data_IF_598475479653
#
_entry.id   IF_598475479653
#
_cell.length_a   1.000
_cell.length_b   1.000
_cell.length_c   1.000
_cell.angle_alpha   90.00
_cell.angle_beta   90.00
_cell.angle_gamma   90.00
#
_symmetry.space_group_name_H-M   'P 1'
#
loop_
_entity.id
_entity.type
_entity.pdbx_description
1 polymer ?
#
# COMPACT_ATOMS: atom_id res chain seq x y z
N UNK A 1 -11.94 4.96 -14.37
CA UNK A 1 -11.11 4.33 -13.42
C UNK A 1 -10.94 5.35 -11.81
N UNK A 2 -11.30 4.67 -10.62
CA UNK A 2 -11.75 4.86 -9.47
C UNK A 2 -10.44 6.16 -8.86
N UNK A 3 -10.88 7.14 -8.61
CA UNK A 3 -9.66 7.89 -7.97
C UNK A 3 -9.26 7.93 -7.07
N UNK A 4 -8.08 7.35 -6.27
CA UNK A 4 -8.22 7.08 -5.11
C UNK A 4 -7.09 7.75 -4.20
N UNK A 5 -7.09 8.53 -3.05
CA UNK A 5 -6.43 9.15 -2.65
C UNK A 5 -5.96 8.82 -1.38
N UNK A 6 -4.35 8.98 -0.85
CA UNK A 6 -3.80 8.78 0.35
C UNK A 6 -3.83 9.86 1.51
N UNK A 7 -3.84 9.36 2.86
CA UNK A 7 -3.81 10.61 3.56
C UNK A 7 -2.80 10.32 4.64
N UNK A 8 -2.27 11.44 5.21
CA UNK A 8 -1.43 11.43 6.50
C UNK A 8 -1.99 12.30 7.26
N UNK A 9 -2.21 12.85 8.63
CA UNK A 9 -3.02 13.20 9.27
C UNK A 9 -2.30 13.15 10.76
N UNK A 10 -1.35 13.97 10.61
CA UNK A 10 -0.14 13.76 11.98
C UNK A 10 0.61 15.02 12.65
N UNK A 11 1.15 15.17 13.44
CA UNK A 11 2.15 15.84 14.05
C UNK A 11 3.70 15.67 13.67
N UNK A 12 4.35 16.81 13.15
CA UNK A 12 5.26 16.71 12.18
C UNK A 12 6.39 16.90 13.23
N UNK A 13 7.51 16.87 13.42
CA UNK A 13 8.79 17.54 13.81
C UNK A 13 9.18 18.98 14.00
N UNK A 14 7.91 19.71 14.53
CA UNK A 14 7.74 21.56 14.49
C UNK A 14 7.20 21.47 15.91
N UNK A 15 8.20 22.72 16.20
CA UNK A 15 7.22 23.12 17.24
C UNK A 15 6.88 24.80 17.02
N UNK A 16 5.64 25.22 17.45
CA UNK A 16 5.14 26.73 17.11
C UNK A 16 5.99 26.99 18.86
N UNK A 17 5.67 28.89 18.41
CA UNK A 17 6.43 29.71 19.40
C UNK A 17 5.94 29.33 20.44
N UNK A 18 4.89 28.65 20.75
CA UNK A 18 4.71 28.15 22.50
C UNK A 18 5.17 26.88 22.75
N UNK A 19 5.79 25.89 22.20
CA UNK A 19 6.15 24.98 22.26
C UNK A 19 5.34 23.93 22.22
N UNK A 20 4.26 24.12 21.35
CA UNK A 20 3.09 23.22 21.17
C UNK A 20 3.56 22.32 19.89
N UNK A 21 3.24 21.02 19.66
CA UNK A 21 3.48 20.36 18.13
C UNK A 21 2.86 20.51 17.06
N UNK A 22 3.52 21.13 16.23
CA UNK A 22 2.35 21.37 14.76
C UNK A 22 1.84 19.78 14.40
N UNK A 23 1.00 20.05 13.87
CA UNK A 23 0.20 18.75 13.01
C UNK A 23 0.36 19.43 11.42
N UNK A 24 -0.19 18.27 10.42
CA UNK A 24 -0.37 18.28 9.08
C UNK A 24 -1.06 17.63 8.92
N UNK A 25 -1.84 18.51 7.85
CA UNK A 25 -2.67 16.90 6.70
C UNK A 25 -1.49 16.95 5.37
N UNK A 26 -1.40 15.56 4.81
CA UNK A 26 -0.94 15.58 3.66
C UNK A 26 -1.78 14.46 2.88
N UNK A 27 -2.24 14.84 1.63
CA UNK A 27 -3.15 14.20 0.64
C UNK A 27 -2.82 14.58 -0.13
N UNK A 28 -2.29 12.81 -1.18
CA UNK A 28 -2.11 12.68 -2.68
C UNK A 28 -2.96 12.05 -3.00
N UNK A 29 -2.70 12.20 -4.50
CA UNK A 29 -3.48 10.59 -5.56
C UNK A 29 -3.11 9.87 -6.05
N UNK A 30 -3.07 8.18 -5.48
CA UNK A 30 -2.41 7.41 -5.64
C UNK A 30 -2.26 7.21 -7.02
N UNK A 31 -1.07 6.63 -7.40
CA UNK A 31 -1.34 6.12 -8.63
C UNK A 31 -1.30 4.78 -8.65
N UNK A 32 -2.10 4.25 -9.15
CA UNK A 32 -2.64 3.14 -9.69
C UNK A 32 -2.20 2.28 -11.18
N UNK A 33 -0.66 2.47 -11.54
CA UNK A 33 -0.38 1.93 -12.85
C UNK A 33 0.65 2.44 -12.84
N UNK A 34 1.75 1.49 -13.31
CA UNK A 34 2.84 1.59 -13.93
C UNK A 34 3.94 2.91 -14.43
N UNK A 35 2.43 3.06 -15.50
CA UNK A 35 3.27 5.04 -16.20
C UNK A 35 3.00 6.08 -16.08
N UNK A 36 2.61 5.86 -14.96
CA UNK A 36 2.02 7.04 -14.39
C UNK A 36 3.49 8.02 -13.35
N UNK A 37 3.55 9.32 -13.70
CA UNK A 37 4.44 9.97 -13.04
C UNK A 37 4.13 10.73 -11.78
N UNK A 38 4.42 9.90 -10.84
CA UNK A 38 4.08 10.82 -9.23
C UNK A 38 4.05 12.12 -9.36
N UNK A 39 4.75 13.18 -9.38
CA UNK A 39 5.09 13.93 -9.47
C UNK A 39 3.84 14.93 -10.37
N UNK A 40 3.27 14.48 -11.24
CA UNK A 40 1.98 15.01 -11.87
C UNK A 40 0.86 14.62 -11.09
N UNK A 41 1.17 14.31 -9.90
CA UNK A 41 -0.37 13.41 -9.13
C UNK A 41 -0.89 14.86 -8.54
N UNK A 42 -1.93 14.54 -7.97
CA UNK A 42 -2.47 15.98 -7.02
C UNK A 42 -1.79 15.62 -5.65
N UNK A 43 -1.29 16.50 -5.02
CA UNK A 43 -1.04 16.87 -3.83
C UNK A 43 -1.54 18.15 -3.16
N UNK A 44 -1.91 18.17 -1.86
CA UNK A 44 -2.14 18.92 -0.92
C UNK A 44 -1.70 18.82 0.15
N UNK A 45 -1.26 19.80 0.82
CA UNK A 45 -0.80 19.86 2.65
C UNK A 45 -1.22 21.02 3.17
N UNK A 46 -1.67 20.83 4.42
CA UNK A 46 -2.55 22.04 5.38
C UNK A 46 -2.02 21.63 6.54
N UNK A 47 -0.71 23.09 7.17
CA UNK A 47 -0.74 22.68 8.88
C UNK A 47 -2.30 23.11 9.74
N UNK A 48 -1.80 22.41 11.13
CA UNK A 48 -2.47 22.22 11.72
C UNK A 48 -2.36 22.97 13.48
N UNK A 49 -2.44 23.58 13.64
CA UNK A 49 -2.44 23.89 15.33
C UNK A 49 -2.66 22.85 16.08
N UNK A 50 -1.80 22.39 17.06
CA UNK A 50 -2.23 21.41 18.30
C UNK A 50 -3.75 21.35 19.15
N UNK A 51 -4.13 22.71 18.96
CA UNK A 51 -5.58 22.98 19.41
C UNK A 51 -6.87 22.70 18.84
N UNK A 52 -6.32 22.88 17.69
CA UNK A 52 -7.82 22.52 16.61
C UNK A 52 -7.83 20.80 15.85
N UNK A 53 -6.86 20.15 16.20
CA UNK A 53 -6.59 18.67 15.95
C UNK A 53 -7.63 17.95 16.51
N UNK A 54 -8.88 17.82 15.32
CA UNK A 54 -10.14 17.09 15.65
C UNK A 54 -10.94 16.95 14.17
N UNK A 55 -12.09 16.15 13.79
CA UNK A 55 -12.09 15.53 12.63
C UNK A 55 -12.98 16.55 11.72
N UNK A 56 -13.14 17.92 12.28
CA UNK A 56 -14.41 18.93 11.48
C UNK A 56 -13.14 19.62 11.12
N UNK A 57 -11.71 19.89 11.75
CA UNK A 57 -10.71 20.51 10.82
C UNK A 57 -10.74 19.47 9.66
N UNK A 58 -10.01 18.48 10.12
CA UNK A 58 -10.12 17.57 9.27
C UNK A 58 -10.73 17.58 7.79
N UNK A 59 -12.27 17.57 7.95
CA UNK A 59 -13.21 17.52 7.02
C UNK A 59 -12.83 18.43 6.31
N UNK A 60 -12.86 20.12 6.44
CA UNK A 60 -12.68 21.51 6.12
C UNK A 60 -11.82 21.06 5.03
N UNK A 61 -10.56 20.24 5.74
CA UNK A 61 -9.31 20.44 5.44
C UNK A 61 -9.47 19.37 4.07
N UNK A 62 -10.23 18.31 3.31
CA UNK A 62 -10.21 17.42 2.94
C UNK A 62 -11.61 18.52 1.55
N UNK A 63 -12.32 18.89 2.12
CA UNK A 63 -13.20 19.30 1.82
C UNK A 63 -12.20 20.80 0.17
N UNK A 64 -11.87 21.38 1.06
CA UNK A 64 -10.37 22.37 0.72
C UNK A 64 -9.71 21.42 -0.80
N UNK A 65 -9.29 20.44 -0.12
CA UNK A 65 -8.30 19.60 -1.41
C UNK A 65 -9.14 19.01 -1.92
N UNK A 66 -10.35 18.79 -2.14
CA UNK A 66 -11.15 18.46 -3.24
C UNK A 66 -11.73 19.34 -4.25
N UNK A 67 -11.71 20.90 -3.32
CA UNK A 67 -11.99 21.90 -4.57
C UNK A 67 -10.98 22.27 -5.00
N UNK A 68 -9.74 21.61 -5.06
CA UNK A 68 -8.41 22.35 -5.49
C UNK A 68 -8.13 21.23 -6.70
N UNK A 69 -8.71 19.84 -6.24
CA UNK A 69 -8.14 18.56 -7.23
C UNK A 69 -8.75 18.36 -8.30
N UNK A 70 -8.59 18.19 -9.63
CA UNK A 70 -9.15 18.08 -10.84
C UNK A 70 -9.75 16.87 -10.72
N UNK A 71 -9.68 16.18 -9.95
CA UNK A 71 -10.97 14.81 -9.93
C UNK A 71 -11.39 14.70 -8.36
N UNK A 72 -11.95 14.41 -7.65
CA UNK A 72 -12.65 14.09 -6.34
C UNK A 72 -12.30 12.84 -6.12
N UNK A 73 -11.93 12.32 -4.70
CA UNK A 73 -11.77 10.54 -4.60
C UNK A 73 -12.81 10.18 -4.60
N UNK A 74 -12.92 9.19 -4.93
CA UNK A 74 -13.90 7.32 -4.83
C UNK A 74 -13.54 6.92 -3.33
N UNK A 75 -12.53 7.02 -2.96
CA UNK A 75 -12.08 6.59 -1.72
C UNK A 75 -10.67 7.24 -1.51
N UNK A 76 -10.52 7.30 0.38
CA UNK A 76 -8.74 8.02 0.90
C UNK A 76 -8.27 6.57 1.49
N UNK A 77 -7.40 6.37 1.26
CA UNK A 77 -6.71 5.38 1.88
C UNK A 77 -5.75 6.06 2.85
N UNK A 78 -4.92 5.10 4.14
CA UNK A 78 -4.50 5.82 5.00
C UNK A 78 -4.19 4.55 6.48
N UNK A 79 -2.67 4.62 6.44
CA UNK A 79 -2.30 3.35 7.43
C UNK A 79 -2.31 3.68 8.58
N UNK A 80 -2.25 5.18 9.57
CA UNK A 80 -2.29 5.35 11.22
C UNK A 80 -3.36 4.77 11.26
N UNK A 81 -3.43 3.85 12.37
CA UNK A 81 -4.77 2.83 13.09
C UNK A 81 -4.89 4.43 14.37
N UNK A 82 -4.26 4.81 15.09
CA UNK A 82 -4.28 5.70 16.16
C UNK A 82 -4.91 6.45 15.27
N UNK A 83 -5.18 7.17 14.47
CA UNK A 83 -6.15 8.40 13.53
C UNK A 83 -7.43 8.11 12.82
N UNK A 84 -7.27 6.57 13.25
CA UNK A 84 -8.50 6.03 12.14
C UNK A 84 -10.19 6.07 12.60
N UNK A 85 -10.47 6.51 14.00
CA UNK A 85 -11.47 7.76 14.38
C UNK A 85 -11.87 8.73 13.93
N UNK A 86 -10.76 9.66 13.80
CA UNK A 86 -10.33 10.57 13.06
C UNK A 86 -11.19 11.00 11.75
N UNK A 87 -10.34 10.49 11.18
CA UNK A 87 -10.26 10.46 9.67
C UNK A 87 -11.34 9.79 9.11
N UNK A 88 -11.59 8.40 9.60
CA UNK A 88 -13.16 8.40 9.13
C UNK A 88 -14.78 8.86 9.45
N UNK A 89 -14.00 9.74 10.21
CA UNK A 89 -15.62 10.53 10.80
C UNK A 89 -15.19 11.88 10.38
N UNK A 90 -14.31 12.19 9.41
CA UNK A 90 -14.18 13.69 8.60
C UNK A 90 -14.65 13.06 7.41
N UNK A 91 -13.76 12.08 6.88
CA UNK A 91 -14.83 11.28 5.62
C UNK A 91 -16.51 11.40 5.90
N UNK A 92 -16.64 10.56 6.52
CA UNK A 92 -17.88 10.18 6.68
C UNK A 92 -18.61 11.40 6.38
N UNK A 93 -18.59 12.33 7.17
CA UNK A 93 -18.80 13.67 6.83
C UNK A 93 -18.97 14.52 5.51
N UNK A 94 -18.54 13.68 4.61
CA UNK A 94 -18.14 14.27 3.30
C UNK A 94 -18.43 12.71 2.29
N UNK A 95 -19.40 12.07 2.54
CA UNK A 95 -19.67 10.86 1.92
C UNK A 95 -18.84 10.37 1.24
N UNK A 96 -17.23 10.35 1.93
CA UNK A 96 -16.08 9.90 0.89
C UNK A 96 -15.28 8.29 1.92
N UNK A 97 -15.22 7.11 1.22
CA UNK A 97 -15.19 5.81 1.70
C UNK A 97 -13.53 6.34 2.21
N UNK A 98 -13.51 5.67 3.82
CA UNK A 98 -11.76 6.00 3.91
C UNK A 98 -11.58 4.61 4.71
N UNK A 99 -10.33 3.66 3.80
CA UNK A 99 -9.73 2.85 4.35
C UNK A 99 -8.54 2.89 5.04
N UNK A 100 -8.38 1.66 5.85
CA UNK A 100 -7.37 1.75 6.43
C UNK A 100 -6.24 0.37 5.41
N UNK A 101 -5.43 0.54 5.23
CA UNK A 101 -4.39 0.38 3.83
C UNK A 101 -2.88 0.62 4.34
N UNK A 102 -2.33 0.05 3.69
CA UNK A 102 -0.45 0.07 3.51
C UNK A 102 0.03 0.36 1.87
N UNK A 103 -1.16 0.42 0.94
CA UNK A 103 -1.05 0.65 -0.38
C UNK A 103 -1.01 2.45 -0.28
N UNK A 104 -0.34 3.05 0.65
CA UNK A 104 -0.13 4.62 0.70
C UNK A 104 1.34 4.96 0.03
N UNK A 105 1.83 3.87 -1.10
CA UNK A 105 3.21 4.43 -1.55
C UNK A 105 3.72 5.31 -2.03
N UNK A 106 2.76 6.68 -2.75
CA UNK A 106 3.41 7.38 -3.05
C UNK A 106 3.48 8.98 -1.45
N UNK A 107 2.35 8.62 -1.01
CA UNK A 107 2.35 9.01 0.61
C UNK A 107 3.37 9.11 0.99
N UNK A 108 4.10 7.95 1.15
CA UNK A 108 5.59 7.52 2.01
C UNK A 108 6.85 8.37 1.16
N UNK A 109 6.76 7.81 -0.05
CA UNK A 109 7.88 8.96 -0.51
C UNK A 109 7.48 10.29 -0.11
N UNK A 110 6.44 11.12 -0.32
CA UNK A 110 6.23 12.45 -0.61
C UNK A 110 6.96 12.86 1.05
N UNK A 111 6.45 11.72 2.20
CA UNK A 111 6.36 12.19 3.62
C UNK A 111 7.92 11.97 4.28
N UNK A 112 8.78 10.81 3.22
CA UNK A 112 10.35 11.07 3.73
C UNK A 112 10.71 12.21 2.99
N UNK A 113 10.74 12.71 1.47
CA UNK A 113 10.85 14.04 1.03
C UNK A 113 10.62 15.06 2.21
N UNK A 114 9.50 15.20 2.51
CA UNK A 114 9.22 16.41 3.45
C UNK A 114 9.93 16.48 4.64
N UNK A 115 10.79 14.98 5.51
CA UNK A 115 11.35 15.04 6.21
C UNK A 115 12.85 15.27 6.21
N UNK A 116 12.94 15.13 4.52
CA UNK A 116 14.42 15.74 4.26
C UNK A 116 14.68 17.26 4.11
N UNK A 117 13.86 17.24 3.06
CA UNK A 117 13.48 18.62 2.29
C UNK A 117 12.68 20.13 2.43
N UNK A 118 12.05 19.55 3.90
CA UNK A 118 10.62 20.74 3.94
C UNK A 118 10.92 20.91 5.59
N UNK A 119 10.65 19.82 6.45
CA UNK A 119 10.58 19.90 7.92
C UNK A 119 12.51 20.79 8.65
N UNK A 120 13.14 20.17 7.86
CA UNK A 120 14.59 20.90 8.49
C UNK A 120 14.91 21.83 8.08
N UNK A 121 14.39 22.57 7.26
CA UNK A 121 14.08 24.62 7.13
C UNK A 121 13.06 25.60 7.88
N UNK A 122 12.46 24.48 9.18
CA UNK A 122 11.37 25.13 9.91
C UNK A 122 12.22 25.61 10.92
N UNK A 123 12.10 27.13 11.35
CA UNK A 123 12.59 27.39 12.54
C UNK A 123 12.45 27.04 13.74
N UNK A 124 11.05 26.03 13.68
CA UNK A 124 10.91 25.21 14.62
C UNK A 124 11.21 23.80 14.86
N UNK A 125 11.72 23.40 13.42
CA UNK A 125 12.25 22.09 13.63
C UNK A 125 13.26 21.72 14.64
N UNK A 126 12.85 20.35 15.16
CA UNK A 126 13.28 19.55 16.28
C UNK A 126 13.34 18.07 15.85
N UNK A 127 14.66 17.91 15.42
CA UNK A 127 15.21 16.44 14.59
C UNK A 127 14.39 15.47 16.32
N UNK A 128 13.27 15.07 16.36
CA UNK A 128 12.71 13.73 16.98
C UNK A 128 12.65 12.38 16.07
N UNK A 129 12.89 12.04 16.97
CA UNK A 129 12.18 10.50 15.77
C UNK A 129 10.93 10.57 15.69
N UNK A 130 10.84 10.39 14.25
CA UNK A 130 9.31 10.35 13.42
C UNK A 130 8.75 9.06 14.42
N UNK A 131 7.42 9.40 14.60
CA UNK A 131 6.53 8.70 15.38
C UNK A 131 6.41 7.51 14.20
N UNK A 132 7.33 6.66 14.37
CA UNK A 132 7.52 4.85 13.63
C UNK A 132 5.92 4.59 13.69
N UNK A 133 5.27 4.27 13.05
CA UNK A 133 4.24 3.27 13.19
C UNK A 133 4.32 2.28 13.09
N UNK A 134 4.28 1.47 14.40
CA UNK A 134 4.26 -0.55 14.42
C UNK A 134 3.33 -0.98 14.36
N UNK A 135 2.76 -1.54 13.39
CA UNK A 135 1.69 -2.67 13.70
C UNK A 135 1.86 -3.67 14.48
N UNK A 136 1.02 -4.11 15.33
CA UNK A 136 1.14 -5.28 16.01
C UNK A 136 0.99 -6.55 14.92
N UNK A 137 1.36 -7.29 15.06
CA UNK A 137 1.74 -8.60 14.53
C UNK A 137 0.47 -9.35 15.24
N UNK A 138 -0.70 -9.76 14.10
CA UNK A 138 -1.64 -10.24 14.92
C UNK A 138 -1.57 -11.88 14.32
N UNK A 139 -2.50 -12.60 15.15
CA UNK A 139 -1.99 -14.00 14.60
C UNK A 139 -2.67 -14.40 12.98
N UNK A 140 -2.43 -15.33 12.49
CA UNK A 140 -2.82 -15.32 11.02
C UNK A 140 -4.07 -16.31 10.79
N UNK A 141 -5.37 -15.73 9.82
CA UNK A 141 -6.47 -16.57 10.25
C UNK A 141 -6.70 -17.45 8.90
N UNK A 142 -7.87 -18.31 9.08
CA UNK A 142 -8.07 -19.03 7.77
C UNK A 142 -9.11 -17.66 6.44
N UNK A 143 -8.15 -18.22 5.23
CA UNK A 143 -8.89 -17.37 4.09
C UNK A 143 -10.30 -18.30 4.13
N UNK A 144 -11.38 -17.15 3.64
CA UNK A 144 -12.86 -17.41 3.10
C UNK A 144 -12.45 -18.63 2.01
N UNK A 145 -13.18 -19.55 1.32
CA UNK A 145 -13.00 -20.62 0.67
C UNK A 145 -13.50 -20.06 -0.85
N UNK A 146 -13.93 -18.35 -0.50
CA UNK A 146 -13.75 -17.85 -1.87
C UNK A 146 -12.30 -17.57 -2.18
N UNK A 147 -11.63 -17.41 -1.54
CA UNK A 147 -9.86 -16.57 -1.48
C UNK A 147 -8.90 -18.32 -1.68
N UNK A 148 -9.17 -19.15 -1.63
CA UNK A 148 -8.46 -20.57 -1.46
C UNK A 148 -8.26 -21.03 -2.54
N UNK A 149 -7.29 -21.02 -3.01
CA UNK A 149 -6.16 -20.91 -4.45
C UNK A 149 -6.01 -22.69 -4.73
N UNK A 150 -5.87 -23.10 -5.84
CA UNK A 150 -5.89 -25.09 -5.75
C UNK A 150 -4.51 -24.95 -5.73
N UNK A 151 -3.64 -24.18 -6.82
CA UNK A 151 -2.47 -24.46 -6.90
C UNK A 151 -1.41 -23.42 -7.04
N UNK A 152 -0.21 -23.04 -6.91
CA UNK A 152 0.43 -22.01 -6.85
C UNK A 152 2.07 -22.71 -7.47
N UNK A 153 2.42 -21.38 -7.67
CA UNK A 153 4.13 -21.58 -8.30
C UNK A 153 4.86 -20.22 -7.93
N UNK A 154 5.85 -19.72 -7.57
CA UNK A 154 6.89 -19.02 -7.75
C UNK A 154 7.21 -18.97 -8.88
N UNK A 155 7.27 -17.30 -9.04
CA UNK A 155 8.12 -16.58 -10.13
C UNK A 155 9.00 -15.70 -9.87
N UNK A 156 9.65 -15.33 -10.81
CA UNK A 156 10.64 -14.36 -10.69
C UNK A 156 10.42 -13.72 -12.35
N UNK A 157 10.59 -12.13 -11.70
CA UNK A 157 10.50 -10.90 -13.05
C UNK A 157 11.46 -10.54 -13.19
N UNK A 158 12.15 -10.06 -14.20
CA UNK A 158 12.90 -8.26 -13.77
C UNK A 158 11.93 -7.81 -13.42
N UNK A 159 12.82 -6.21 -13.42
CA UNK A 159 11.58 -5.68 -12.99
C UNK A 159 11.29 -4.36 -14.19
N UNK A 160 12.15 -4.29 -15.02
CA UNK A 160 12.03 -3.87 -16.56
C UNK A 160 10.66 -4.71 -17.21
N UNK A 161 10.24 -6.06 -17.05
CA UNK A 161 9.51 -6.44 -17.47
C UNK A 161 7.85 -5.67 -17.02
N UNK A 162 8.04 -5.29 -16.12
CA UNK A 162 6.37 -4.44 -15.49
C UNK A 162 5.97 -3.21 -15.95
N UNK A 163 7.37 -2.85 -17.00
CA UNK A 163 7.23 -1.71 -17.99
C UNK A 163 5.90 -1.72 -18.99
N UNK A 164 5.75 -3.51 -19.58
CA UNK A 164 4.91 -3.61 -20.28
C UNK A 164 3.20 -3.84 -19.83
N UNK A 165 3.63 -3.96 -18.20
CA UNK A 165 1.98 -4.59 -17.66
C UNK A 165 0.59 -3.44 -18.08
N UNK A 166 1.17 -2.65 -18.78
CA UNK A 166 -0.29 -2.24 -19.37
C UNK A 166 -0.60 -2.71 -20.63
N UNK A 167 -0.15 -3.15 -21.16
CA UNK A 167 -0.53 -4.33 -22.37
C UNK A 167 -0.65 -5.73 -21.69
N UNK A 168 -0.76 -6.28 -20.84
CA UNK A 168 -1.05 -7.50 -20.45
C UNK A 168 -2.67 -7.45 -20.34
N UNK A 169 -3.35 -8.62 -20.54
CA UNK A 169 -4.79 -9.17 -20.45
C UNK A 169 -4.68 -9.10 -18.62
N UNK A 170 -4.64 -8.02 -18.08
CA UNK A 170 -5.76 -7.96 -16.85
C UNK A 170 -6.96 -7.65 -16.18
N UNK A 171 -7.48 -8.58 -15.71
CA UNK A 171 -9.00 -8.35 -15.04
C UNK A 171 -9.39 -7.49 -14.22
N UNK A 172 -8.69 -7.98 -13.20
CA UNK A 172 -8.58 -7.50 -11.94
C UNK A 172 -6.99 -6.97 -11.32
N UNK A 173 -6.45 -6.21 -10.95
CA UNK A 173 -5.51 -5.86 -10.34
C UNK A 173 -4.76 -3.84 -9.64
N UNK A 174 -3.51 -4.16 -9.56
CA UNK A 174 -3.77 -2.78 -9.00
C UNK A 174 -2.08 -2.78 -8.92
N UNK A 175 -1.42 -1.54 -9.66
CA UNK A 175 0.35 -1.24 -9.35
C UNK A 175 0.53 -0.09 -9.17
N UNK A 176 1.81 0.25 -9.19
CA UNK A 176 2.06 1.47 -8.84
C UNK A 176 3.30 1.76 -9.67
N UNK A 177 4.14 3.03 -9.65
CA UNK A 177 5.33 3.71 -11.02
C UNK A 177 6.22 2.77 -10.47
N UNK A 178 7.15 2.42 -11.38
CA UNK A 178 8.03 1.82 -11.17
C UNK A 178 9.42 2.27 -10.48
N UNK A 179 8.80 3.87 -10.87
CA UNK A 179 10.11 4.83 -10.11
C UNK A 179 10.11 4.80 -8.95
N UNK A 180 9.02 4.91 -8.13
CA UNK A 180 9.06 4.85 -7.09
C UNK A 180 9.66 3.99 -6.01
N UNK A 181 10.36 2.70 -7.01
CA UNK A 181 11.18 1.68 -6.31
C UNK A 181 12.49 1.72 -6.21
N UNK A 182 13.33 2.80 -6.87
CA UNK A 182 14.35 3.08 -6.51
C UNK A 182 15.38 1.74 -6.90
N UNK A 183 14.84 0.99 -8.12
CA UNK A 183 15.35 -0.21 -8.39
C UNK A 183 16.26 -0.19 -9.70
N UNK A 184 16.99 -0.99 -10.24
CA UNK A 184 17.88 -1.27 -11.16
C UNK A 184 16.76 -2.07 -12.28
N UNK A 185 16.56 -1.89 -13.79
CA UNK A 185 15.56 -2.31 -14.26
C UNK A 185 15.71 -4.02 -14.37
N UNK A 186 17.11 -4.73 -14.34
CA UNK A 186 17.19 -6.04 -14.18
C UNK A 186 17.40 -6.76 -12.76
N UNK A 187 16.88 -5.73 -12.20
CA UNK A 187 16.74 -6.07 -10.03
C UNK A 187 15.66 -7.36 -10.95
N UNK A 188 15.64 -8.73 -10.34
CA UNK A 188 14.41 -10.06 -9.97
C UNK A 188 13.46 -9.20 -8.94
N UNK A 189 12.56 -9.40 -9.64
CA UNK A 189 11.27 -9.45 -8.78
C UNK A 189 10.48 -10.40 -7.96
N UNK A 190 10.47 -10.81 -7.54
CA UNK A 190 9.70 -12.22 -7.07
C UNK A 190 8.23 -12.15 -6.72
N UNK A 191 7.47 -13.33 -7.34
CA UNK A 191 6.26 -13.45 -6.99
C UNK A 191 5.51 -14.65 -6.84
N UNK A 192 4.72 -14.79 -6.31
CA UNK A 192 3.48 -15.89 -6.64
C UNK A 192 2.18 -15.86 -7.53
N UNK A 193 2.51 -17.28 -8.39
CA UNK A 193 0.99 -17.13 -9.20
C UNK A 193 -0.22 -18.32 -8.52
N UNK A 194 -1.33 -18.42 -8.72
CA UNK A 194 -2.50 -18.89 -8.05
C UNK A 194 -2.77 -19.45 -9.03
N UNK A 195 -3.03 -20.78 -9.25
CA UNK A 195 -3.59 -21.21 -10.41
C UNK A 195 -5.77 -22.21 -9.95
N UNK A 196 -6.41 -21.49 -10.77
CA UNK A 196 -7.59 -22.25 -9.56
C UNK A 196 -8.54 -22.01 -11.09
N UNK A 197 -9.55 -22.55 -11.85
CA UNK A 197 -10.92 -22.69 -12.22
C UNK A 197 -11.45 -21.64 -12.16
N UNK A 198 -11.74 -20.82 -10.66
CA UNK A 198 -12.49 -19.45 -10.32
C UNK A 198 -11.31 -18.64 -10.57
N UNK A 199 -10.53 -18.48 -11.35
CA UNK A 199 -9.80 -17.46 -11.42
C UNK A 199 -10.35 -15.68 -11.25
N UNK A 200 -11.19 -15.48 -12.40
CA UNK A 200 -11.50 -14.35 -12.37
C UNK A 200 -12.84 -14.17 -11.05
N UNK A 201 -13.74 -14.83 -10.33
CA UNK A 201 -14.62 -14.90 -9.23
C UNK A 201 -13.41 -14.56 -8.15
N UNK A 202 -12.33 -15.10 -8.19
CA UNK A 202 -11.08 -15.08 -7.03
C UNK A 202 -10.80 -13.50 -7.06
N UNK A 203 -10.32 -13.29 -8.13
CA UNK A 203 -9.96 -12.01 -8.43
C UNK A 203 -10.91 -10.79 -8.51
N UNK A 204 -11.54 -10.72 -8.55
CA UNK A 204 -12.93 -9.77 -8.26
C UNK A 204 -13.13 -10.00 -6.59
N UNK A 205 -12.91 -10.94 -5.90
CA UNK A 205 -12.94 -11.14 -3.95
C UNK A 205 -11.80 -10.60 -3.76
N UNK A 206 -10.76 -10.50 -4.16
CA UNK A 206 -9.18 -10.02 -4.14
C UNK A 206 -9.66 -8.60 -4.21
N UNK A 207 -9.76 -8.32 -4.83
CA UNK A 207 -9.94 -6.77 -5.46
C UNK A 207 -10.82 -6.09 -4.69
N UNK A 208 -11.68 -6.16 -3.95
CA UNK A 208 -12.03 -5.99 -2.71
C UNK A 208 -11.20 -5.55 -1.12
N UNK A 209 -9.88 -6.15 -1.38
CA UNK A 209 -9.20 -5.98 -0.08
C UNK A 209 -8.23 -5.26 -0.70
N UNK A 210 -7.44 -4.49 0.53
CA UNK A 210 -6.79 -3.54 0.26
C UNK A 210 -5.13 -4.63 0.76
N UNK A 211 -4.81 -5.34 -0.77
CA UNK A 211 -3.63 -6.81 -0.56
C UNK A 211 -2.41 -6.15 -0.48
N UNK A 212 -1.76 -5.85 0.50
CA UNK A 212 -0.55 -5.71 1.11
C UNK A 212 0.82 -6.25 0.85
N UNK A 213 0.75 -7.76 0.85
CA UNK A 213 1.87 -8.21 0.90
C UNK A 213 1.80 -10.34 0.89
N UNK A 214 2.08 -10.69 0.37
CA UNK A 214 2.34 -12.07 0.26
C UNK A 214 3.86 -12.25 1.09
N UNK A 215 3.53 -13.48 2.28
CA UNK A 215 4.80 -13.48 3.20
C UNK A 215 5.36 -15.11 3.15
N UNK A 216 6.41 -15.30 3.38
CA UNK A 216 6.78 -16.20 4.31
C UNK A 216 7.51 -15.93 5.37
N UNK A 217 6.57 -16.34 6.44
CA UNK A 217 7.24 -16.27 8.07
C UNK A 217 7.93 -17.09 8.55
N UNK A 218 9.04 -17.08 8.98
CA UNK A 218 10.33 -18.34 9.73
C UNK A 218 9.96 -18.74 11.44
N UNK A 219 8.81 -17.83 12.07
CA UNK A 219 7.80 -18.20 13.14
C UNK A 219 6.96 -19.01 12.83
N UNK A 220 5.93 -19.18 11.69
CA UNK A 220 5.42 -19.96 11.14
C UNK A 220 5.48 -20.72 9.95
N UNK A 221 6.57 -21.82 10.01
CA UNK A 221 7.02 -22.71 9.65
C UNK A 221 6.32 -23.52 8.43
N UNK A 222 6.26 -23.67 6.93
CA UNK A 222 5.61 -24.28 6.07
C UNK A 222 4.02 -23.48 5.61
N UNK A 223 4.15 -22.58 5.71
CA UNK A 223 2.54 -21.60 5.33
C UNK A 223 3.33 -20.44 4.96
N UNK A 224 2.62 -19.89 3.94
CA UNK A 224 2.62 -18.65 2.89
C UNK A 224 1.45 -18.10 3.99
N UNK A 225 1.78 -16.07 3.65
CA UNK A 225 0.54 -15.56 4.60
C UNK A 225 0.14 -14.42 3.18
N UNK A 226 -0.94 -14.13 2.97
CA UNK A 226 -1.81 -13.04 2.46
C UNK A 226 -1.81 -11.75 3.79
N UNK A 227 -1.65 -10.70 3.56
CA UNK A 227 -1.67 -9.75 4.38
C UNK A 227 -2.36 -8.74 3.84
N UNK A 228 -3.18 -8.15 4.19
CA UNK A 228 -4.57 -7.52 3.59
C UNK A 228 -4.50 -5.88 4.69
N UNK A 229 -4.84 -4.90 4.29
CA UNK A 229 -5.22 -3.63 5.11
C UNK A 229 -3.91 -3.00 5.33
N UNK A 230 -3.83 -3.30 6.75
CA UNK A 230 -2.83 -2.74 7.75
C UNK A 230 -2.41 -3.76 8.75
N UNK A 231 -2.95 -4.84 9.28
CA UNK A 231 -2.53 -5.79 9.64
C UNK A 231 -3.19 -7.00 10.23
N UNK A 232 -4.32 -7.24 9.15
CA UNK A 232 -4.81 -8.45 8.66
C UNK A 232 -3.71 -9.43 7.69
N UNK A 233 -4.00 -11.01 8.67
CA UNK A 233 -2.99 -11.85 8.12
C UNK A 233 -3.69 -13.02 7.93
N UNK A 234 -3.37 -13.66 6.80
CA UNK A 234 -4.40 -14.73 6.21
C UNK A 234 -3.05 -15.98 6.29
N UNK A 235 -3.60 -17.45 6.10
CA UNK A 235 -2.98 -18.63 5.32
C UNK A 235 -3.53 -18.27 4.45
N UNK A 236 -2.58 -17.88 3.09
CA UNK A 236 -2.71 -18.32 1.83
C UNK A 236 -2.42 -19.64 1.33
N UNK A 237 -1.45 -20.29 1.65
CA UNK A 237 -1.43 -21.79 1.13
C UNK A 237 -0.42 -22.81 2.44
N UNK A 238 -0.67 -23.91 2.47
CA UNK A 238 0.40 -24.87 3.44
C UNK A 238 1.54 -24.91 2.00
N UNK A 239 2.84 -24.98 2.85
CA UNK A 239 3.56 -25.89 2.23
C UNK A 239 4.25 -27.15 2.05
N UNK A 240 4.24 -28.09 1.39
CA UNK A 240 4.96 -28.91 1.70
C UNK A 240 6.57 -28.96 2.04
N UNK A 241 7.11 -30.00 2.02
CA UNK A 241 8.93 -30.07 2.92
C UNK A 241 9.95 -29.63 1.50
N UNK A 242 9.77 -29.77 -0.11
CA UNK A 242 9.90 -29.31 -1.01
C UNK A 242 9.83 -27.97 -1.65
N UNK A 243 8.54 -27.58 -0.79
CA UNK A 243 8.72 -26.18 -1.16
C UNK A 243 9.03 -25.29 -0.28
N UNK A 244 9.09 -25.58 0.82
CA UNK A 244 9.89 -24.49 1.75
C UNK A 244 11.14 -23.53 1.33
N UNK A 245 11.96 -24.53 1.04
CA UNK A 245 13.40 -23.70 0.13
C UNK A 245 12.82 -22.42 -0.92
N UNK A 246 12.11 -22.86 -1.42
CA UNK A 246 11.67 -21.92 -2.64
C UNK A 246 10.67 -21.11 -2.24
N UNK A 247 10.24 -20.70 -0.92
CA UNK A 247 9.74 -19.93 -0.17
C UNK A 247 10.08 -19.27 0.68
N UNK A 248 11.72 -19.66 1.07
CA UNK A 248 12.60 -18.70 1.49
C UNK A 248 13.52 -18.03 0.80
N UNK A 249 13.65 -18.71 -0.75
CA UNK A 249 14.59 -18.39 -1.68
C UNK A 249 13.48 -16.49 -2.19
N UNK A 250 11.89 -17.09 -1.93
CA UNK A 250 10.78 -15.81 -2.37
C UNK A 250 11.35 -14.87 -1.12
N UNK A 251 10.95 -15.10 0.20
CA UNK A 251 10.79 -13.77 0.65
C UNK A 251 12.60 -13.62 1.01
N UNK A 252 13.51 -13.86 0.63
CA UNK A 252 14.86 -13.62 0.60
C UNK A 252 15.48 -12.70 -0.60
N UNK A 253 14.82 -12.87 -2.08
CA UNK A 253 14.39 -12.10 -2.85
C UNK A 253 13.94 -10.90 -2.81
N UNK A 254 12.69 -11.11 -1.71
CA UNK A 254 11.77 -10.13 -1.69
C UNK A 254 12.87 -8.81 -1.08
N UNK A 255 13.14 -9.56 -0.48
CA UNK A 255 14.48 -8.01 0.59
C UNK A 255 15.10 -7.47 -0.23
N UNK A 256 16.09 -8.42 -1.35
CA UNK A 256 17.00 -8.02 -2.11
C UNK A 256 16.21 -6.94 -2.81
N UNK A 257 15.05 -7.01 -3.84
CA UNK A 257 14.28 -5.83 -4.61
C UNK A 257 13.38 -4.85 -3.49
N UNK A 258 14.05 -4.38 -2.62
CA UNK A 258 13.95 -3.37 -1.38
C UNK A 258 12.08 -3.87 -1.36
N UNK A 259 11.38 -4.97 -0.83
CA UNK A 259 10.29 -5.78 -0.41
C UNK A 259 9.02 -5.47 -2.01
N UNK A 260 9.60 -5.10 -3.15
CA UNK A 260 8.93 -5.00 -4.53
C UNK A 260 8.46 -6.60 -4.75
N UNK A 261 7.59 -7.15 -5.04
CA UNK A 261 6.73 -8.13 -5.30
C UNK A 261 5.50 -8.38 -5.93
N UNK A 262 5.01 -9.73 -6.45
CA UNK A 262 3.95 -9.43 -6.98
C UNK A 262 3.12 -10.54 -6.73
N UNK A 263 1.61 -10.64 -6.74
CA UNK A 263 0.84 -11.99 -6.96
C UNK A 263 -0.14 -11.80 -8.25
N UNK A 264 0.05 -13.17 -8.95
CA UNK A 264 -1.13 -13.46 -10.43
C UNK A 264 -2.07 -14.50 -9.82
N UNK A 265 -3.07 -14.14 -10.48
CA UNK A 265 -4.12 -15.18 -10.21
C UNK A 265 -4.31 -15.78 -11.78
N UNK A 266 -4.23 -17.03 -12.18
CA UNK A 266 -4.47 -17.32 -13.80
C UNK A 266 -5.80 -18.62 -13.12
N UNK A 267 -6.20 -19.20 -14.84
CA UNK A 267 -6.90 -20.24 -14.59
C UNK A 267 -6.08 -21.41 -14.94
N UNK A 268 -4.97 -21.43 -15.30
CA UNK A 268 -3.71 -22.26 -15.24
C UNK A 268 -2.69 -22.19 -15.99
N UNK A 269 -1.79 -22.55 -15.80
CA UNK A 269 -0.28 -22.40 -16.14
C UNK A 269 -0.12 -21.64 -18.00
N UNK A 270 -1.17 -22.71 -18.46
CA UNK A 270 -1.19 -22.56 -20.27
C UNK A 270 -1.55 -21.44 -20.71
N UNK A 271 -2.58 -20.26 -19.53
CA UNK A 271 -3.11 -19.27 -20.05
C UNK A 271 -2.39 -18.09 -20.13
N UNK A 272 -1.80 -17.37 -21.09
CA UNK A 272 -1.47 -16.39 -20.88
C UNK A 272 -2.32 -14.89 -20.14
N UNK A 273 -3.21 -14.92 -20.18
CA UNK A 273 -4.32 -13.85 -19.36
C UNK A 273 -4.06 -14.11 -17.97
N UNK A 274 -4.44 -12.66 -17.41
CA UNK A 274 -4.27 -12.55 -16.12
C UNK A 274 -5.55 -12.05 -15.40
N UNK A 275 -6.56 -13.07 -14.81
CA UNK A 275 -7.68 -12.94 -14.32
C UNK A 275 -7.21 -11.83 -12.80
N UNK A 276 -6.33 -11.96 -11.86
CA UNK A 276 -5.95 -10.93 -11.18
C UNK A 276 -4.31 -10.73 -11.23
N UNK A 277 -3.71 -9.63 -10.96
CA UNK A 277 -2.24 -9.11 -10.64
C UNK A 277 -2.61 -8.08 -9.77
N UNK A 278 -1.34 -7.74 -8.69
CA UNK A 278 -0.78 -7.19 -7.59
C UNK A 278 0.46 -6.75 -7.67
N UNK A 279 0.94 -5.80 -7.81
CA UNK A 279 2.00 -5.57 -8.11
C UNK A 279 2.14 -4.78 -6.79
N UNK A 280 2.90 -5.00 -5.36
CA UNK A 280 3.32 -4.93 -4.09
C UNK A 280 4.46 -4.03 -3.58
N UNK A 281 4.53 -3.39 -2.60
CA UNK A 281 5.69 -3.43 -1.93
C UNK A 281 5.15 -2.89 -0.31
N UNK A 282 6.26 -4.10 0.46
CA UNK A 282 6.08 -3.68 1.81
C UNK A 282 7.04 -2.36 2.60
N UNK A 283 5.95 -1.66 2.84
CA UNK A 283 6.75 -0.15 2.99
C UNK A 283 6.53 0.08 4.81
N UNK A 284 7.79 0.30 4.99
CA UNK A 284 7.81 0.81 5.99
C UNK A 284 7.45 2.14 6.84
N UNK A 285 6.70 2.24 8.41
CA UNK A 285 5.83 3.54 8.08
C UNK A 285 6.50 4.31 10.03
#
# INVERSE_FOLDING_TARGET
MATIWELDYYSRPILDEQNKKVWEVLICESPTAVDVEPEKLFQFSKYCPSTEVNSGWLKDAIEAAIANAPNPPDKIRFFRQAMSNMITTACKGLDVPAVLSRRTFALTTWMQDRAQNVYPKDPGYQPSINPSVVFPVLPPQVLPDALQGQKWTFATLPLEAFADMGEWSIDFGEAFPLSLTQLEPDTPVPGLIIFTKRATAMAAWMSGLEIAAVKYDLALPNRLLLETGVNDRWFLTTLDQRAVPEAQQFEAAKERSNQVHFLAIQESPDVEAFAGFWLMQEIGF
#
